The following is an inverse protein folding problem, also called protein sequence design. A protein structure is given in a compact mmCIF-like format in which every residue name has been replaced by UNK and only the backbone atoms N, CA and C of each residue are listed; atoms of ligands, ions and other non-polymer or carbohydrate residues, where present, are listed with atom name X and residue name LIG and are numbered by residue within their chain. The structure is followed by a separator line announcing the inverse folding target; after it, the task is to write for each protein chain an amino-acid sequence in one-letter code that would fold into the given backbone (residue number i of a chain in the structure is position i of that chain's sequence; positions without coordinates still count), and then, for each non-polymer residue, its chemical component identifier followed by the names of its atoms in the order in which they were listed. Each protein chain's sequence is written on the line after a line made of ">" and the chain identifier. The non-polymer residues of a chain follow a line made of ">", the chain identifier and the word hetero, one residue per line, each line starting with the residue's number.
data_IF_528986051546
#
_entry.id   IF_528986051546
#
_cell.length_a   1.000
_cell.length_b   1.000
_cell.length_c   1.000
_cell.angle_alpha   90.00
_cell.angle_beta   90.00
_cell.angle_gamma   90.00
#
_symmetry.space_group_name_H-M   'P 1'
#
loop_
_entity.id
_entity.type
_entity.pdbx_description
1 polymer ?
#
# COMPACT_ATOMS: atom_id res chain seq x y z
N UNK A 1 20.97 -31.86 3.24
CA UNK A 1 19.38 -32.30 1.77
C UNK A 1 18.47 -31.98 2.37
N UNK A 2 18.57 -30.61 0.88
CA UNK A 2 17.29 -29.96 1.27
C UNK A 2 16.17 -31.28 1.30
N UNK A 3 15.33 -31.04 2.01
CA UNK A 3 14.00 -32.10 1.57
C UNK A 3 12.76 -31.46 1.07
N UNK A 4 12.36 -31.47 -0.51
CA UNK A 4 11.17 -30.57 -1.10
C UNK A 4 10.25 -30.60 -0.53
N UNK A 5 9.79 -31.66 0.30
CA UNK A 5 8.66 -31.55 1.02
C UNK A 5 8.64 -29.87 2.04
N UNK A 6 9.10 -29.72 2.57
CA UNK A 6 9.45 -28.45 3.07
C UNK A 6 9.35 -27.19 2.84
N UNK A 7 9.39 -27.00 1.09
CA UNK A 7 9.41 -26.25 0.55
C UNK A 7 7.68 -26.63 -0.03
N UNK A 8 7.01 -27.51 0.04
CA UNK A 8 5.43 -27.73 -0.27
C UNK A 8 4.47 -26.51 0.55
N UNK A 9 3.27 -25.89 -0.61
CA UNK A 9 2.62 -25.21 -0.04
C UNK A 9 1.81 -25.45 1.24
N UNK A 10 1.60 -26.58 1.96
CA UNK A 10 1.36 -26.86 3.18
C UNK A 10 2.13 -26.72 3.86
N UNK A 11 3.41 -26.53 3.81
CA UNK A 11 4.31 -26.32 4.95
C UNK A 11 5.01 -24.79 4.82
N UNK A 12 4.49 -24.10 4.18
CA UNK A 12 4.84 -22.10 4.09
C UNK A 12 4.08 -21.71 4.53
N UNK A 13 4.69 -21.08 6.16
CA UNK A 13 4.12 -20.22 6.91
C UNK A 13 3.65 -19.03 5.59
N UNK A 14 1.96 -18.77 6.75
CA UNK A 14 0.87 -18.05 6.41
C UNK A 14 1.32 -16.80 6.62
N UNK A 15 1.63 -15.94 6.09
CA UNK A 15 1.95 -14.50 6.70
C UNK A 15 0.13 -13.34 6.79
N UNK A 16 0.56 -13.22 8.51
CA UNK A 16 -0.95 -12.77 9.07
C UNK A 16 -0.78 -11.32 8.99
N UNK A 17 -2.31 -10.83 9.05
CA UNK A 17 -2.29 -9.27 8.81
C UNK A 17 -1.87 -8.73 10.28
N UNK A 18 -2.13 -7.23 10.42
CA UNK A 18 -1.88 -6.72 11.34
C UNK A 18 -3.12 -5.44 11.46
N UNK A 19 -3.37 -4.72 12.60
CA UNK A 19 -4.09 -3.83 13.09
C UNK A 19 -3.17 -2.45 12.81
N UNK A 20 -4.00 -1.00 12.59
CA UNK A 20 -3.06 -0.03 12.69
C UNK A 20 -3.98 1.29 13.19
N UNK A 21 -3.64 2.40 13.75
CA UNK A 21 -4.57 3.27 13.57
C UNK A 21 -4.20 4.28 12.48
N UNK A 22 -4.36 4.47 11.84
CA UNK A 22 -4.09 5.23 10.39
C UNK A 22 -4.18 6.85 10.31
N UNK A 23 -5.46 6.72 11.09
CA UNK A 23 -5.84 8.57 11.60
C UNK A 23 -6.55 8.80 12.72
N UNK A 24 -6.43 10.12 13.40
CA UNK A 24 -6.80 10.08 14.77
C UNK A 24 -8.04 10.54 14.69
N UNK A 25 -8.57 11.11 13.33
CA UNK A 25 -9.56 11.54 13.01
C UNK A 25 -10.98 11.03 13.39
N UNK A 26 -10.87 9.32 13.33
CA UNK A 26 -11.81 8.51 13.69
C UNK A 26 -11.14 7.77 15.41
N UNK A 27 -12.36 7.99 16.07
CA UNK A 27 -12.28 7.84 17.50
C UNK A 27 -12.94 6.84 18.32
N UNK A 28 -12.97 6.05 18.94
CA UNK A 28 -14.08 5.12 20.18
C UNK A 28 -14.46 6.10 20.76
N UNK A 29 -15.52 5.76 21.36
CA UNK A 29 -16.51 6.57 22.48
C UNK A 29 -15.84 7.17 23.21
N UNK A 30 -14.97 6.72 23.66
CA UNK A 30 -13.51 7.21 25.11
C UNK A 30 -12.38 7.90 24.12
N UNK A 31 -12.58 7.78 22.82
CA UNK A 31 -11.55 9.26 23.01
C UNK A 31 -10.28 8.24 21.81
N UNK A 32 -10.00 7.01 22.07
CA UNK A 32 -9.14 6.07 21.36
C UNK A 32 -9.15 6.17 19.62
N UNK A 33 -8.36 6.57 19.03
CA UNK A 33 -8.03 6.08 17.33
C UNK A 33 -8.52 4.56 17.15
N UNK A 34 -9.48 4.60 16.00
CA UNK A 34 -9.98 3.12 15.51
C UNK A 34 -8.84 2.67 15.04
N UNK A 35 -8.60 1.18 15.28
CA UNK A 35 -7.49 0.45 14.62
C UNK A 35 -8.11 0.15 13.51
N UNK A 36 -7.22 0.33 12.34
CA UNK A 36 -7.52 -0.41 10.68
C UNK A 36 -7.41 -1.86 10.46
N UNK A 37 -7.74 -2.56 10.01
CA UNK A 37 -7.02 -4.09 9.78
C UNK A 37 -6.81 -3.82 8.35
N UNK A 38 -5.38 -4.50 8.46
CA UNK A 38 -4.33 -4.51 7.17
C UNK A 38 -3.98 -5.89 6.74
N UNK A 39 -3.82 -6.57 5.72
CA UNK A 39 -3.41 -7.73 5.17
C UNK A 39 -2.21 -7.44 4.09
N UNK A 40 -1.53 -8.46 4.78
CA UNK A 40 -0.02 -8.64 3.40
C UNK A 40 -0.61 -8.80 1.91
N UNK A 41 0.48 -7.72 1.08
CA UNK A 41 -0.13 -8.25 -0.16
C UNK A 41 0.96 -9.36 -0.61
N UNK A 42 0.37 -10.10 -1.81
CA UNK A 42 1.34 -11.04 -2.55
C UNK A 42 1.93 -10.07 -3.75
N UNK A 43 3.17 -11.07 -3.80
CA UNK A 43 3.92 -10.52 -5.18
C UNK A 43 3.43 -10.23 -6.39
N UNK A 44 2.08 -10.80 -6.54
CA UNK A 44 1.22 -11.31 -7.96
C UNK A 44 0.44 -10.11 -7.97
N UNK A 45 -0.18 -9.70 -7.14
CA UNK A 45 -0.85 -8.68 -6.43
C UNK A 45 -0.07 -7.32 -6.58
N UNK A 46 1.16 -7.13 -6.05
CA UNK A 46 2.08 -5.96 -6.15
C UNK A 46 2.48 -5.75 -7.74
N UNK A 47 2.85 -6.92 -8.02
CA UNK A 47 3.41 -6.66 -9.92
C UNK A 47 1.88 -5.99 -10.68
N UNK A 48 1.14 -6.21 -10.24
CA UNK A 48 -0.80 -6.11 -11.10
C UNK A 48 -0.63 -4.74 -10.15
N UNK A 49 -0.22 -4.16 -9.72
CA UNK A 49 -0.68 -2.92 -8.76
C UNK A 49 0.54 -1.63 -10.08
N UNK A 50 1.39 -2.44 -9.91
CA UNK A 50 2.39 -1.69 -10.57
C UNK A 50 2.23 -1.50 -11.85
N UNK A 51 1.57 -2.22 -12.86
CA UNK A 51 1.72 -2.41 -13.83
C UNK A 51 0.64 -1.86 -14.22
N UNK A 52 -0.63 -1.61 -13.18
CA UNK A 52 -1.20 -0.35 -13.79
C UNK A 52 -1.11 0.68 -13.43
N UNK A 53 -0.10 0.95 -13.13
CA UNK A 53 0.21 2.42 -12.29
C UNK A 53 1.83 3.31 -13.13
N UNK A 54 1.89 2.08 -14.26
CA UNK A 54 3.13 2.42 -15.13
C UNK A 54 2.83 3.24 -16.02
N UNK A 55 2.91 4.19 -16.64
CA UNK A 55 2.65 5.40 -17.33
C UNK A 55 3.94 5.70 -18.40
N UNK A 56 3.42 5.90 -19.73
CA UNK A 56 4.89 5.82 -20.66
C UNK A 56 5.16 7.79 -20.18
N UNK A 57 5.85 7.95 -20.44
CA UNK A 57 6.77 9.35 -20.52
C UNK A 57 7.85 9.61 -21.70
N UNK A 58 7.74 11.01 -22.33
CA UNK A 58 8.47 11.36 -23.24
C UNK A 58 9.76 11.67 -23.01
N UNK A 59 11.03 11.18 -23.54
CA UNK A 59 12.32 11.27 -23.02
C UNK A 59 12.96 12.88 -23.27
N UNK A 60 13.38 13.30 -22.43
CA UNK A 60 13.70 14.65 -22.64
C UNK A 60 14.82 14.84 -24.00
N UNK A 61 14.43 15.75 -24.78
CA UNK A 61 15.31 15.93 -26.12
C UNK A 61 14.84 14.74 -27.50
N UNK A 62 13.84 14.29 -26.80
CA UNK A 62 13.93 12.58 -27.93
C UNK A 62 12.57 12.50 -28.64
N UNK A 63 11.97 13.78 -29.45
CA UNK A 63 10.42 13.62 -29.41
C UNK A 63 10.05 12.04 -29.80
N UNK A 64 8.53 11.78 -29.62
CA UNK A 64 8.18 10.11 -30.40
C UNK A 64 8.85 9.31 -29.34
N UNK A 65 10.03 9.61 -28.71
CA UNK A 65 10.61 8.30 -27.90
C UNK A 65 9.87 8.17 -26.85
N UNK A 66 9.70 7.54 -25.61
CA UNK A 66 9.33 7.22 -24.58
C UNK A 66 9.82 5.95 -24.16
N UNK A 67 9.23 6.49 -22.26
CA UNK A 67 10.42 5.22 -21.56
C UNK A 67 8.77 5.05 -20.21
N UNK A 68 9.02 3.63 -19.95
CA UNK A 68 7.91 3.45 -19.10
C UNK A 68 8.26 4.29 -17.42
N UNK A 69 7.93 4.60 -16.79
CA UNK A 69 7.75 5.41 -15.65
C UNK A 69 6.31 4.92 -14.65
N UNK A 70 7.04 4.47 -13.23
CA UNK A 70 5.97 4.60 -12.28
C UNK A 70 5.46 5.37 -11.90
N UNK A 71 4.06 5.71 -11.68
CA UNK A 71 3.35 7.07 -10.57
C UNK A 71 3.32 6.38 -9.72
N UNK A 72 4.04 6.79 -8.42
CA UNK A 72 4.49 6.57 -7.27
C UNK A 72 3.41 6.77 -6.36
N UNK A 73 2.87 7.84 -6.80
CA UNK A 73 1.90 8.32 -5.98
C UNK A 73 0.55 7.74 -6.02
N UNK A 74 -0.34 7.02 -7.66
CA UNK A 74 -1.16 6.28 -7.71
C UNK A 74 -0.68 4.72 -7.45
N UNK A 75 0.62 4.56 -7.24
CA UNK A 75 0.94 2.85 -6.81
C UNK A 75 1.00 3.07 -4.98
N UNK A 76 1.17 3.93 -4.69
CA UNK A 76 1.22 4.13 -3.11
C UNK A 76 -0.45 3.90 -2.85
N UNK A 77 -1.69 4.59 -3.26
CA UNK A 77 -2.78 4.79 -3.02
C UNK A 77 -3.46 3.37 -3.27
N UNK A 78 -3.33 3.07 -4.62
CA UNK A 78 -3.84 1.66 -4.87
C UNK A 78 -2.88 0.63 -4.23
N UNK A 79 -2.04 0.80 -3.49
CA UNK A 79 -1.39 -0.27 -2.68
C UNK A 79 -2.11 -0.27 -1.26
N UNK A 80 -2.22 1.00 -0.89
CA UNK A 80 -2.90 1.02 0.43
C UNK A 80 -4.28 0.19 0.07
N UNK A 81 -5.44 0.91 -0.64
CA UNK A 81 -6.82 0.76 -1.04
C UNK A 81 -6.28 -0.92 -1.10
N UNK A 82 -5.75 -1.58 -1.43
CA UNK A 82 -6.11 -3.27 -1.64
C UNK A 82 -5.04 -3.71 -0.39
N UNK A 83 -4.66 -3.21 0.41
CA UNK A 83 -3.87 -3.62 2.02
C UNK A 83 -5.24 -3.81 3.21
N UNK A 84 -6.51 -2.53 2.72
CA UNK A 84 -6.78 -2.16 3.96
C UNK A 84 -8.31 -2.99 3.57
N UNK A 85 -8.15 -3.87 4.65
CA UNK A 85 -9.73 -4.66 4.65
C UNK A 85 -10.69 -4.05 5.42
N UNK A 86 -10.38 -2.93 7.10
CA UNK A 86 -11.46 -2.79 7.58
C UNK A 86 -10.58 -1.28 7.74
N UNK A 87 -11.72 0.00 7.49
CA UNK A 87 -12.53 -0.02 6.88
C UNK A 87 -12.67 -0.74 5.30
N UNK A 88 -13.98 -1.06 5.10
CA UNK A 88 -14.24 -1.63 3.52
C UNK A 88 -14.30 -0.28 2.54
N UNK A 89 -13.20 -0.37 2.00
CA UNK A 89 -13.23 1.38 1.20
C UNK A 89 -13.39 0.70 0.02
N UNK A 90 -13.97 -0.35 -0.42
CA UNK A 90 -15.04 -0.59 -1.47
C UNK A 90 -16.38 -0.28 -1.61
N UNK A 91 -16.67 0.11 -0.28
CA UNK A 91 -17.82 -0.30 0.12
C UNK A 91 -18.50 1.06 -0.74
N UNK A 92 -19.89 1.04 -1.45
CA UNK A 92 -20.64 2.47 -2.12
C UNK A 92 -20.95 3.19 -0.87
N UNK A 93 -21.28 2.58 0.30
CA UNK A 93 -22.16 3.53 1.03
C UNK A 93 -21.27 4.43 1.59
N UNK A 94 -19.71 3.99 2.10
CA UNK A 94 -19.20 5.06 2.21
C UNK A 94 -18.25 5.87 1.38
N UNK A 95 -17.99 5.23 0.78
CA UNK A 95 -17.51 6.14 -0.61
C UNK A 95 -18.37 7.36 -1.06
N UNK A 96 -19.41 7.17 -0.73
CA UNK A 96 -20.96 8.01 -1.39
C UNK A 96 -20.55 9.37 0.17
N UNK A 97 -20.85 8.67 1.13
CA UNK A 97 -20.26 9.48 2.17
C UNK A 97 -19.64 10.58 1.90
N UNK A 98 -18.37 10.57 1.08
CA UNK A 98 -17.05 11.09 0.95
C UNK A 98 -17.46 12.00 -0.29
N UNK A 99 -18.50 11.32 -1.32
CA UNK A 99 -18.56 12.02 -2.57
C UNK A 99 -17.57 11.73 -3.63
N UNK A 100 -17.01 9.95 -3.18
CA UNK A 100 -16.09 9.70 -4.11
C UNK A 100 -16.19 8.54 -4.69
N UNK A 101 -15.61 8.42 -6.12
CA UNK A 101 -16.28 6.75 -6.45
C UNK A 101 -15.23 5.96 -7.08
N UNK A 102 -13.82 6.17 -6.00
CA UNK A 102 -13.03 4.73 -5.97
C UNK A 102 -12.25 4.50 -4.51
N UNK A 103 -11.71 3.41 -4.44
CA UNK A 103 -11.33 3.45 -3.09
C UNK A 103 -9.97 4.19 -2.97
N UNK A 104 -8.80 4.31 -4.06
CA UNK A 104 -8.17 5.50 -3.70
C UNK A 104 -8.64 6.58 -3.57
N UNK A 105 -9.29 7.67 -4.28
CA UNK A 105 -9.69 9.13 -3.67
C UNK A 105 -10.29 8.80 -2.23
N UNK A 106 -10.85 7.76 -1.86
CA UNK A 106 -11.54 7.54 -0.54
C UNK A 106 -10.62 7.43 0.37
N UNK A 107 -9.69 7.05 0.31
CA UNK A 107 -8.49 6.96 1.50
C UNK A 107 -7.74 8.23 1.17
N UNK A 108 -8.07 8.93 0.45
CA UNK A 108 -7.32 10.43 0.76
C UNK A 108 -8.16 11.24 1.35
N UNK A 109 -9.31 11.14 1.19
CA UNK A 109 -10.48 11.98 2.43
C UNK A 109 -10.79 11.40 3.53
N UNK A 110 -10.77 10.32 3.74
CA UNK A 110 -10.50 9.72 5.02
C UNK A 110 -9.18 10.19 6.09
N UNK A 111 -8.10 9.90 5.04
CA UNK A 111 -6.91 10.47 5.72
C UNK A 111 -6.53 11.44 5.10
N UNK A 112 -7.14 12.63 5.83
CA UNK A 112 -6.85 14.14 5.12
C UNK A 112 -5.82 14.93 5.72
N UNK A 113 -4.89 14.25 6.45
CA UNK A 113 -3.72 14.96 7.22
C UNK A 113 -2.40 14.35 6.70
N UNK A 114 -1.69 15.16 5.54
CA UNK A 114 -0.92 14.81 4.76
C UNK A 114 -0.05 14.20 5.86
N UNK A 115 0.41 14.04 7.07
CA UNK A 115 1.75 13.28 7.66
C UNK A 115 1.16 11.69 7.84
N UNK A 116 -0.19 11.82 8.28
CA UNK A 116 -0.85 10.51 8.90
C UNK A 116 -1.10 9.82 7.80
N UNK A 117 -1.37 10.54 6.26
CA UNK A 117 -0.92 9.83 4.94
C UNK A 117 0.20 9.24 4.67
N UNK A 118 1.23 9.86 4.87
CA UNK A 118 2.35 9.82 4.42
C UNK A 118 2.86 8.38 5.57
N UNK A 119 2.82 8.65 6.96
CA UNK A 119 3.34 7.91 7.93
C UNK A 119 2.20 6.21 7.26
N UNK A 120 1.33 6.33 6.85
CA UNK A 120 0.08 4.83 6.56
C UNK A 120 1.10 4.30 5.35
N UNK A 121 1.45 5.50 3.83
CA UNK A 121 1.87 4.69 3.04
C UNK A 121 2.90 4.03 3.54
N UNK A 122 4.00 4.54 4.58
CA UNK A 122 5.34 4.13 4.50
C UNK A 122 5.16 2.84 5.92
N UNK A 123 3.85 2.31 6.45
CA UNK A 123 3.80 1.49 7.38
C UNK A 123 3.56 0.55 6.29
N UNK A 124 2.67 0.71 5.10
CA UNK A 124 2.04 -0.31 4.64
C UNK A 124 3.44 -1.04 3.29
N UNK A 125 4.49 -0.13 3.41
CA UNK A 125 5.41 -0.22 1.96
C UNK A 125 6.44 -1.70 3.41
N UNK A 126 6.73 -1.04 4.39
CA UNK A 126 7.14 -1.90 5.49
C UNK A 126 6.98 -2.65 6.18
N UNK A 127 5.63 -3.06 6.33
CA UNK A 127 4.96 -4.71 6.50
C UNK A 127 4.75 -5.34 5.52
N UNK A 128 5.01 -4.61 3.80
CA UNK A 128 4.98 -5.67 2.76
C UNK A 128 6.43 -5.78 2.36
N UNK A 129 7.51 -5.68 3.68
CA UNK A 129 8.96 -6.22 3.32
C UNK A 129 9.68 -5.24 2.77
N UNK A 130 9.03 -3.93 1.69
CA UNK A 130 9.75 -3.23 1.01
C UNK A 130 10.65 -2.34 2.24
N UNK A 131 12.49 -1.78 2.03
CA UNK A 131 13.16 -1.04 2.61
C UNK A 131 13.13 0.26 2.01
N UNK A 132 13.42 1.32 2.47
CA UNK A 132 14.08 2.10 1.75
C UNK A 132 15.71 2.38 1.34
N UNK A 133 15.76 2.60 0.22
CA UNK A 133 16.74 2.96 -0.35
C UNK A 133 17.94 3.14 0.77
N UNK A 134 17.53 4.32 1.17
CA UNK A 134 18.53 5.07 1.97
C UNK A 134 19.02 3.81 3.02
N UNK A 135 18.14 3.15 4.18
CA UNK A 135 18.68 2.02 4.42
C UNK A 135 19.18 1.09 4.34
N UNK A 136 18.74 0.25 2.90
CA UNK A 136 19.86 -0.25 2.38
C UNK A 136 21.63 0.03 1.93
N UNK A 137 21.62 1.53 1.46
CA UNK A 137 22.97 2.64 1.94
C UNK A 137 23.72 1.88 3.16
N UNK A 138 22.89 2.24 4.13
CA UNK A 138 23.62 2.49 5.41
C UNK A 138 24.41 1.08 5.72
N UNK A 139 23.40 0.06 5.32
CA UNK A 139 23.34 -2.09 5.84
C UNK A 139 24.47 -2.05 5.00
N UNK A 140 24.89 -1.45 3.59
CA UNK A 140 25.73 -1.99 3.05
C UNK A 140 27.35 -1.30 3.32
N UNK A 141 27.36 0.16 4.51
CA UNK A 141 28.35 0.41 4.50
C UNK A 141 28.28 -0.23 5.90
N UNK A 142 27.80 -0.55 6.30
CA UNK A 142 28.16 -1.52 7.61
C UNK A 142 28.62 -2.87 7.80
#
# INVERSE_FOLDING_TARGET
>A
MSDLSMFLKQNKRERKGITYAASKSFCDSEGKPLEWVIRPLTTAENDEIRDSCTIDVQITGKPNQFRPKLDTSKYLAKTIAKSVVEPKLYSKELQDSYGVMTPEDLIKQMIDNPGEYSAFAQFIQQFNGFTDINDKIEQAKN
#
